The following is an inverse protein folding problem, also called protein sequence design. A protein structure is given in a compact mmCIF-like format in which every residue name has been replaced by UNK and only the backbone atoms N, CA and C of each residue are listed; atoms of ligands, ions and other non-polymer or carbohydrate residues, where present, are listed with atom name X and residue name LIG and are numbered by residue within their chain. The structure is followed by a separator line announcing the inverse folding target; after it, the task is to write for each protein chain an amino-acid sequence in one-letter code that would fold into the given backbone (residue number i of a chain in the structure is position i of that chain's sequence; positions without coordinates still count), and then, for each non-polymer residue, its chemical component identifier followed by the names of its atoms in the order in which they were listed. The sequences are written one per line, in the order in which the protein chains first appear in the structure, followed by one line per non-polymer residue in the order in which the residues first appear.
data_IF_745938334488
#
_entry.id   IF_745938334488
#
_cell.length_a   1.000
_cell.length_b   1.000
_cell.length_c   1.000
_cell.angle_alpha   90.00
_cell.angle_beta   90.00
_cell.angle_gamma   90.00
#
_symmetry.space_group_name_H-M   'P 1'
#
loop_
_entity.id
_entity.type
_entity.pdbx_description
1 polymer ?
#
# COMPACT_ATOMS: atom_id res chain seq x y z
N UNK A 1 26.92 28.10 -1.83
CA UNK A 1 27.12 27.13 -1.52
C UNK A 1 25.96 25.77 -1.68
N UNK A 2 25.26 26.08 -3.03
CA UNK A 2 24.55 25.17 -3.21
C UNK A 2 25.37 24.33 -4.50
N UNK A 3 25.94 25.26 -5.00
CA UNK A 3 27.11 24.49 -6.15
C UNK A 3 27.71 23.73 -5.85
N UNK A 4 27.90 23.67 -4.42
CA UNK A 4 28.57 22.14 -4.44
C UNK A 4 28.16 21.08 -4.21
N UNK A 5 26.88 21.10 -4.38
CA UNK A 5 26.18 19.43 -3.80
C UNK A 5 25.81 18.98 -5.35
N UNK A 6 26.41 19.74 -6.46
CA UNK A 6 25.89 19.07 -7.95
C UNK A 6 27.47 18.36 -8.71
N UNK A 7 28.09 18.58 -7.51
CA UNK A 7 29.93 17.78 -8.16
C UNK A 7 30.00 16.34 -7.68
N UNK A 8 29.20 15.93 -6.41
CA UNK A 8 29.25 15.00 -5.62
C UNK A 8 29.02 13.77 -5.51
N UNK A 9 27.67 13.52 -6.62
CA UNK A 9 26.76 12.58 -6.75
C UNK A 9 26.35 12.24 -5.62
N UNK A 10 25.43 13.68 -5.24
CA UNK A 10 24.93 13.72 -3.89
C UNK A 10 23.56 12.75 -3.46
N UNK A 11 24.13 11.32 -2.88
CA UNK A 11 23.12 10.08 -3.15
C UNK A 11 22.21 10.40 -2.05
N UNK A 12 22.05 11.20 -1.03
CA UNK A 12 21.10 10.82 0.37
C UNK A 12 20.67 12.83 0.79
N UNK A 13 19.46 13.53 -0.47
CA UNK A 13 19.19 14.38 0.18
C UNK A 13 17.04 13.92 -0.16
N UNK A 14 16.62 14.08 1.03
CA UNK A 14 15.83 14.19 0.73
C UNK A 14 14.83 14.92 0.92
N UNK A 15 13.79 15.59 0.66
CA UNK A 15 12.78 16.62 -0.40
C UNK A 15 13.28 17.77 -0.52
N UNK A 16 13.81 18.37 0.87
CA UNK A 16 14.41 19.71 1.82
C UNK A 16 15.78 19.57 1.79
N UNK A 17 16.28 19.16 1.49
CA UNK A 17 18.03 19.04 2.00
C UNK A 17 18.58 17.69 2.21
N UNK A 18 18.92 17.41 3.38
CA UNK A 18 20.09 16.35 4.09
C UNK A 18 19.08 15.86 5.06
N UNK A 19 18.03 16.16 5.96
CA UNK A 19 17.31 16.04 6.33
C UNK A 19 15.79 15.38 5.92
N UNK A 20 14.86 14.71 6.81
CA UNK A 20 13.65 13.90 6.91
C UNK A 20 13.44 14.97 7.61
N UNK A 21 11.68 15.44 6.73
CA UNK A 21 11.09 17.12 7.50
C UNK A 21 9.38 16.09 7.06
N UNK A 22 9.08 17.14 7.54
CA UNK A 22 7.15 16.82 6.85
C UNK A 22 6.92 16.83 5.64
N UNK A 23 7.43 17.19 4.76
CA UNK A 23 7.30 17.22 3.40
C UNK A 23 7.82 15.74 3.23
N UNK A 24 8.44 15.15 4.01
CA UNK A 24 9.01 13.47 3.43
C UNK A 24 7.99 12.28 3.92
N UNK A 25 7.02 12.96 5.30
CA UNK A 25 6.36 12.63 5.60
C UNK A 25 5.39 12.25 4.79
N UNK A 26 4.80 13.31 4.82
CA UNK A 26 3.78 13.71 3.36
C UNK A 26 3.42 13.27 2.48
N UNK A 27 4.62 13.53 1.96
CA UNK A 27 5.07 12.39 0.58
C UNK A 27 4.54 11.15 1.25
N UNK A 28 5.34 10.60 2.05
CA UNK A 28 5.36 9.10 2.45
C UNK A 28 4.21 8.73 2.32
N UNK A 29 3.27 9.25 2.74
CA UNK A 29 1.96 9.13 3.42
C UNK A 29 0.93 9.16 1.89
N UNK A 30 1.08 9.81 1.21
CA UNK A 30 0.33 10.08 -0.42
C UNK A 30 1.16 8.65 -0.89
N UNK A 31 2.11 8.57 -1.23
CA UNK A 31 2.83 7.13 -1.74
C UNK A 31 2.22 5.67 -1.30
N UNK A 32 2.43 5.83 0.30
CA UNK A 32 1.51 4.92 0.90
C UNK A 32 -0.06 4.67 0.76
N UNK A 33 -0.31 5.77 0.33
CA UNK A 33 -2.27 5.55 -0.13
C UNK A 33 -2.29 5.27 -1.83
N UNK A 34 -1.09 5.96 -2.34
CA UNK A 34 -1.45 4.80 -3.85
C UNK A 34 -1.00 3.58 -4.10
N UNK A 35 0.04 2.95 -3.71
CA UNK A 35 0.16 1.71 -3.25
C UNK A 35 -1.07 0.88 -2.48
N UNK A 36 -1.63 1.49 -1.52
CA UNK A 36 -2.75 0.71 -1.53
C UNK A 36 -3.92 0.97 -2.02
N UNK A 37 -3.86 1.99 -2.65
CA UNK A 37 -4.93 1.97 -3.85
C UNK A 37 -4.59 0.88 -5.60
N UNK A 38 -3.46 0.20 -5.42
CA UNK A 38 -2.97 -0.51 -6.47
C UNK A 38 -2.42 0.41 -7.56
N UNK A 39 -2.11 1.88 -7.46
CA UNK A 39 -2.10 2.93 -8.62
C UNK A 39 -0.70 3.21 -8.95
N UNK A 40 0.10 2.49 -8.38
CA UNK A 40 1.79 2.59 -7.68
C UNK A 40 2.47 2.48 -10.00
N UNK A 41 2.00 1.32 -10.42
CA UNK A 41 2.14 1.10 -11.71
C UNK A 41 1.81 2.04 -12.90
N UNK A 42 1.05 3.19 -11.99
CA UNK A 42 0.64 4.60 -13.20
C UNK A 42 1.40 5.36 -12.79
N UNK A 43 1.52 5.74 -11.22
CA UNK A 43 2.20 7.03 -11.25
C UNK A 43 3.89 6.79 -10.90
N UNK A 44 4.43 5.80 -9.81
CA UNK A 44 5.75 5.53 -9.87
C UNK A 44 5.84 4.54 -9.68
N UNK A 45 6.08 3.74 -11.04
CA UNK A 45 6.58 2.48 -11.26
C UNK A 45 8.15 3.10 -11.63
N UNK A 46 8.86 1.58 -11.40
CA UNK A 46 10.63 1.67 -12.32
C UNK A 46 10.41 2.02 -13.23
N UNK A 47 9.43 2.01 -14.17
CA UNK A 47 9.07 2.34 -15.45
C UNK A 47 8.54 3.47 -15.85
N UNK A 48 7.63 4.37 -15.00
CA UNK A 48 7.27 5.67 -14.89
C UNK A 48 7.52 6.72 -14.38
N UNK A 49 9.00 6.31 -13.32
CA UNK A 49 9.16 7.44 -12.60
C UNK A 49 10.46 6.52 -11.44
N UNK A 50 11.19 6.12 -12.18
CA UNK A 50 12.48 5.47 -11.37
C UNK A 50 12.93 6.03 -10.37
N UNK A 51 12.77 7.78 -10.33
CA UNK A 51 13.59 8.64 -8.76
C UNK A 51 12.79 8.40 -7.87
N UNK A 52 11.17 8.55 -8.44
CA UNK A 52 10.36 8.16 -7.12
C UNK A 52 9.91 7.13 -6.59
N UNK A 53 10.13 5.55 -7.35
CA UNK A 53 10.09 4.45 -6.62
C UNK A 53 11.80 4.31 -5.97
N UNK A 54 12.45 4.86 -6.28
CA UNK A 54 13.76 4.23 -5.85
C UNK A 54 14.01 5.46 -4.23
N UNK A 55 13.18 6.71 -4.36
CA UNK A 55 12.77 7.15 -3.18
C UNK A 55 12.32 6.75 -2.28
N UNK A 56 10.98 6.11 -2.82
CA UNK A 56 10.28 5.33 -2.31
C UNK A 56 10.66 4.15 -1.27
N UNK A 57 11.84 3.83 -1.92
CA UNK A 57 12.29 1.88 -1.47
C UNK A 57 13.20 2.46 -0.72
N UNK A 58 13.84 3.57 -0.55
CA UNK A 58 14.71 4.27 -0.24
C UNK A 58 13.67 4.77 2.01
N UNK A 59 12.73 5.16 1.26
CA UNK A 59 11.64 5.59 2.58
C UNK A 59 11.34 4.48 3.73
N UNK A 60 11.07 3.46 2.50
CA UNK A 60 10.77 2.05 3.50
C UNK A 60 11.58 1.56 4.36
N UNK A 61 13.26 1.77 4.40
CA UNK A 61 14.11 1.19 4.89
C UNK A 61 14.18 1.75 6.64
N UNK A 62 13.45 3.12 6.67
CA UNK A 62 13.51 3.85 7.55
C UNK A 62 12.40 2.81 9.35
N UNK A 63 12.76 3.10 10.31
CA UNK A 63 12.30 2.40 11.41
C UNK A 63 11.01 2.56 11.63
N UNK A 64 10.67 4.40 11.43
CA UNK A 64 9.52 4.85 11.65
C UNK A 64 8.47 5.04 10.71
N UNK A 65 9.08 4.62 9.47
CA UNK A 65 8.30 4.30 8.05
C UNK A 65 7.47 2.76 8.18
N UNK A 66 8.16 1.89 8.83
CA UNK A 66 8.42 0.47 8.72
C UNK A 66 7.04 -0.10 9.81
N UNK A 67 7.42 1.00 10.95
CA UNK A 67 6.74 0.90 11.99
C UNK A 67 4.80 1.18 11.87
N UNK A 68 5.04 2.65 10.80
CA UNK A 68 3.36 2.82 10.29
C UNK A 68 2.95 1.93 9.75
N UNK A 69 3.79 1.92 8.29
CA UNK A 69 3.56 0.42 7.89
C UNK A 69 2.96 -0.79 8.52
N UNK A 70 3.98 -0.90 9.32
CA UNK A 70 2.94 -2.43 10.18
C UNK A 70 1.57 -2.64 10.69
N UNK A 71 1.63 -0.93 11.42
CA UNK A 71 0.62 -0.94 11.98
C UNK A 71 -0.85 -0.86 11.12
N UNK A 72 -0.68 0.26 9.69
CA UNK A 72 -1.69 0.08 8.64
C UNK A 72 -1.90 -1.33 7.79
N UNK A 73 -1.15 -2.15 7.95
CA UNK A 73 -0.73 -3.31 6.98
C UNK A 73 -2.41 -4.17 8.04
N UNK A 74 -2.04 -4.34 8.95
CA UNK A 74 -3.14 -4.98 10.48
C UNK A 74 -4.37 -4.22 9.81
N UNK A 75 -4.59 -3.28 9.78
CA UNK A 75 -5.71 -2.45 9.59
C UNK A 75 -7.06 -3.20 8.30
N UNK A 76 -6.61 -3.35 7.15
CA UNK A 76 -7.32 -3.79 6.62
C UNK A 76 -7.96 -5.26 6.73
N UNK A 77 -7.22 -6.12 7.75
CA UNK A 77 -7.98 -6.76 8.13
C UNK A 77 -8.89 -6.86 8.72
N UNK A 78 -9.36 -5.38 9.72
CA UNK A 78 -10.00 -4.94 10.06
C UNK A 78 -11.22 -4.65 9.61
N UNK A 79 -11.09 -4.60 8.08
CA UNK A 79 -11.94 -3.56 7.52
C UNK A 79 -12.82 -5.13 6.92
N UNK A 80 -11.91 -5.74 6.15
CA UNK A 80 -12.49 -6.86 6.18
C UNK A 80 -13.42 -7.87 6.75
N UNK A 81 -12.85 -8.17 8.06
CA UNK A 81 -13.23 -8.71 9.35
C UNK A 81 -14.53 -8.15 9.85
N UNK A 82 -14.81 -6.62 9.49
CA UNK A 82 -15.87 -5.94 9.59
C UNK A 82 -16.95 -6.38 8.04
N UNK A 83 -16.32 -6.80 7.13
CA UNK A 83 -17.54 -6.70 6.29
C UNK A 83 -18.10 -8.16 6.20
N UNK A 84 -16.67 -9.16 6.65
CA UNK A 84 -17.27 -10.09 7.20
C UNK A 84 -18.51 -10.30 7.65
N UNK A 85 -18.44 -9.36 8.99
CA UNK A 85 -19.95 -9.52 9.47
C UNK A 85 -21.13 -8.86 9.56
N UNK A 86 -21.02 -8.54 7.76
CA UNK A 86 -22.31 -7.35 7.44
C UNK A 86 -22.51 -8.51 5.95
N UNK A 87 -21.98 -9.97 5.96
CA UNK A 87 -22.44 -11.03 5.10
C UNK A 87 -24.31 -11.06 5.45
N UNK A 88 -24.96 -10.58 4.96
CA UNK A 88 -26.23 -10.62 4.53
C UNK A 88 -26.81 -12.12 4.82
N UNK A 89 -27.88 -12.20 5.29
CA UNK A 89 -28.06 -13.93 5.56
C UNK A 89 -28.67 -14.44 4.56
N UNK A 90 -29.50 -13.81 3.19
CA UNK A 90 -29.71 -14.15 2.14
C UNK A 90 -28.21 -15.14 1.21
N UNK A 91 -27.30 -14.05 1.48
CA UNK A 91 -25.82 -14.59 0.98
C UNK A 91 -25.56 -16.47 0.53
N UNK A 92 -25.74 -15.85 2.54
CA UNK A 92 -25.35 -17.45 2.94
C UNK A 92 -26.69 -19.16 2.61
N UNK A 93 -27.95 -18.09 2.34
CA UNK A 93 -28.77 -18.93 2.26
C UNK A 93 -28.84 -19.51 0.64
N UNK A 94 -28.71 -18.46 -0.31
CA UNK A 94 -28.32 -18.81 -1.78
C UNK A 94 -27.33 -19.77 -1.98
N UNK A 95 -25.97 -19.57 -1.27
CA UNK A 95 -25.14 -20.90 -0.98
C UNK A 95 -25.20 -21.94 -0.57
N UNK A 96 -26.14 -22.19 0.63
CA UNK A 96 -26.16 -23.26 0.69
C UNK A 96 -27.27 -23.95 -0.22
N UNK A 97 -28.40 -23.23 -0.28
CA UNK A 97 -29.39 -23.75 -1.16
C UNK A 97 -28.80 -24.39 -2.85
N UNK A 98 -28.12 -23.75 -3.23
CA UNK A 98 -26.62 -24.11 -4.42
C UNK A 98 -26.27 -25.31 -4.45
N UNK A 99 -25.35 -25.38 -3.30
CA UNK A 99 -24.59 -26.41 -2.72
C UNK A 99 -25.76 -27.94 -2.66
N UNK A 100 -26.76 -28.05 -1.91
CA UNK A 100 -27.65 -28.71 -1.87
C UNK A 100 -28.13 -28.99 -3.00
N UNK A 101 -28.41 -28.50 -4.06
CA UNK A 101 -28.88 -28.95 -5.57
C UNK A 101 -28.07 -29.48 -6.22
N UNK A 102 -26.75 -28.63 -5.98
CA UNK A 102 -25.55 -29.60 -6.76
C UNK A 102 -25.10 -31.18 -6.42
N UNK A 103 -25.14 -30.94 -4.97
CA UNK A 103 -25.32 -32.80 -4.77
C UNK A 103 -26.21 -33.24 -4.91
N UNK A 104 -27.50 -32.96 -5.12
CA UNK A 104 -28.93 -34.05 -5.31
C UNK A 104 -28.65 -34.28 -6.57
N UNK A 105 -28.29 -33.37 -7.65
CA UNK A 105 -27.86 -33.52 -9.13
C UNK A 105 -27.24 -34.23 -9.13
N UNK A 106 -26.23 -34.57 -8.15
CA UNK A 106 -24.97 -35.52 -8.52
C UNK A 106 -25.10 -36.72 -8.59
N UNK A 107 -26.36 -36.98 -7.62
CA UNK A 107 -26.49 -38.87 -7.28
C UNK A 107 -27.79 -39.15 -7.41
N UNK A 108 -28.43 -38.31 -8.58
CA UNK A 108 -29.01 -39.02 -9.26
C UNK A 108 -29.02 -39.57 -10.60
#
# INVERSE_FOLDING_TARGET
MILFLTEQGISDAWLIGPRYTAADIALNTLLDRIVFLGLEARYFSPQTSPLLYSYYQRLGTRKSVQQDRALVSSAPRMIILHQRKKASPYVLGVLVAGVAAAVAYSRQ
#
